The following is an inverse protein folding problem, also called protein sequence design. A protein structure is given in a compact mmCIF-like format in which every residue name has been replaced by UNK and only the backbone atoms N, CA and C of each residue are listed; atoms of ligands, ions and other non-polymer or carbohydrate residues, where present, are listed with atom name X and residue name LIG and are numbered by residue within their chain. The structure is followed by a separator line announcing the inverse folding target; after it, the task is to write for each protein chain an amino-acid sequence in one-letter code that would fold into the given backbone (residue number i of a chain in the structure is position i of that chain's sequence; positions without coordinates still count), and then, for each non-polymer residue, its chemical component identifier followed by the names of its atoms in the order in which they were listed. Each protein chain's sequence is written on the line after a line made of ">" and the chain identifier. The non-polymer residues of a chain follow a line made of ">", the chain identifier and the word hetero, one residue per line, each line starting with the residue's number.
data_IF_019099474171
#
_entry.id   IF_019099474171
#
_cell.length_a   1.000
_cell.length_b   1.000
_cell.length_c   1.000
_cell.angle_alpha   90.00
_cell.angle_beta   90.00
_cell.angle_gamma   90.00
#
_symmetry.space_group_name_H-M   'P 1'
#
loop_
_entity.id
_entity.type
_entity.pdbx_description
1 polymer ?
#
# COMPACT_ATOMS: atom_id res chain seq x y z
N UNK A 1 1.26 -8.67 21.67
CA UNK A 1 1.59 -7.62 20.82
C UNK A 1 2.49 -7.75 20.03
N UNK A 2 2.95 -8.24 18.61
CA UNK A 2 4.25 -8.20 17.71
C UNK A 2 4.94 -7.12 18.19
N UNK A 3 6.45 -7.29 18.35
CA UNK A 3 7.26 -6.09 18.39
C UNK A 3 7.39 -5.29 17.28
N UNK A 4 7.47 -5.88 16.19
CA UNK A 4 6.79 -5.22 14.33
C UNK A 4 5.73 -4.53 14.75
N UNK A 5 4.95 -4.83 15.37
CA UNK A 5 3.19 -4.16 14.93
C UNK A 5 3.06 -3.15 16.43
N UNK A 6 4.07 -3.18 17.27
CA UNK A 6 4.18 -1.41 17.94
C UNK A 6 4.76 -0.76 17.22
N UNK A 7 5.90 -0.79 16.63
CA UNK A 7 6.81 0.05 15.86
C UNK A 7 5.86 0.72 14.99
N UNK A 8 5.35 -0.07 13.58
CA UNK A 8 4.58 0.35 13.21
C UNK A 8 3.36 0.89 13.08
N UNK A 9 3.00 0.83 14.20
CA UNK A 9 1.34 1.16 14.91
C UNK A 9 2.05 3.06 15.08
N UNK A 10 3.44 2.81 15.54
CA UNK A 10 3.84 4.20 16.37
C UNK A 10 4.14 5.03 15.02
N UNK A 11 4.38 4.66 14.40
CA UNK A 11 5.21 5.41 13.06
C UNK A 11 3.70 6.16 11.62
N UNK A 12 2.75 4.79 11.84
CA UNK A 12 2.12 4.86 10.57
C UNK A 12 0.42 5.47 11.65
N UNK A 13 0.34 5.24 12.60
CA UNK A 13 -0.95 4.99 13.27
C UNK A 13 -1.66 4.23 12.88
N UNK A 14 -2.99 4.08 13.76
CA UNK A 14 -3.69 2.85 13.62
C UNK A 14 -5.13 3.11 13.67
N UNK A 15 -6.05 2.00 13.66
CA UNK A 15 -6.83 1.98 14.08
C UNK A 15 -7.49 1.39 15.78
N UNK A 16 -8.63 1.52 15.96
CA UNK A 16 -9.30 0.31 17.50
C UNK A 16 -10.58 1.10 17.24
N UNK A 17 -10.92 0.30 16.79
CA UNK A 17 -12.28 0.45 16.59
C UNK A 17 -12.47 1.39 15.15
N UNK A 18 -13.33 2.44 15.48
CA UNK A 18 -13.81 3.07 14.62
C UNK A 18 -13.12 4.04 15.08
N UNK A 19 -11.86 4.57 15.86
CA UNK A 19 -11.52 5.44 15.91
C UNK A 19 -10.09 5.33 15.55
N UNK A 20 -9.94 6.53 14.88
CA UNK A 20 -8.57 6.34 13.78
C UNK A 20 -6.83 7.38 15.13
N UNK A 21 -6.30 6.73 15.93
CA UNK A 21 -4.82 7.08 16.58
C UNK A 21 -3.78 7.40 15.84
N UNK A 22 -3.62 8.97 15.82
CA UNK A 22 -2.56 9.17 15.06
C UNK A 22 -1.22 9.00 14.76
N UNK A 23 0.18 8.88 14.05
CA UNK A 23 1.12 8.16 14.39
C UNK A 23 2.07 9.42 14.17
N UNK A 24 3.74 9.24 14.04
CA UNK A 24 4.56 10.25 13.90
C UNK A 24 3.81 10.90 12.65
N UNK A 25 3.91 10.05 11.26
CA UNK A 25 3.25 10.73 9.97
C UNK A 25 2.32 11.73 9.85
N UNK A 26 1.82 11.57 10.87
CA UNK A 26 0.59 12.51 10.88
C UNK A 26 0.47 13.86 11.85
N UNK A 27 1.90 13.97 11.78
CA UNK A 27 1.96 15.28 12.29
C UNK A 27 2.29 16.66 11.64
N UNK A 28 1.72 17.67 11.93
CA UNK A 28 1.49 18.92 10.57
C UNK A 28 3.13 19.40 10.70
N UNK A 29 3.94 19.61 11.58
CA UNK A 29 5.52 19.89 11.67
C UNK A 29 6.41 19.02 11.99
N UNK A 30 7.87 19.75 11.56
CA UNK A 30 9.09 18.97 11.68
C UNK A 30 9.08 18.86 13.96
N UNK A 31 8.57 20.41 14.40
CA UNK A 31 8.50 20.09 15.94
C UNK A 31 7.61 19.13 16.31
N UNK A 32 6.77 19.51 15.79
CA UNK A 32 5.35 17.59 16.19
C UNK A 32 6.01 16.77 16.22
N UNK A 33 6.53 16.21 15.23
CA UNK A 33 6.83 15.17 14.64
C UNK A 33 8.34 14.31 15.96
N UNK A 34 8.78 15.55 16.21
CA UNK A 34 10.22 15.26 17.19
C UNK A 34 9.58 15.32 18.23
N UNK A 35 8.72 15.69 18.99
CA UNK A 35 7.72 15.53 20.50
C UNK A 35 7.45 14.45 20.49
N UNK A 36 6.34 14.06 19.61
CA UNK A 36 5.90 12.62 19.54
C UNK A 36 6.91 11.61 19.46
N UNK A 37 8.25 11.81 18.35
CA UNK A 37 9.23 10.64 18.41
C UNK A 37 9.80 10.82 19.89
N UNK A 38 10.60 11.34 20.85
CA UNK A 38 10.81 11.46 22.29
C UNK A 38 9.63 10.90 23.06
N UNK A 39 8.52 10.43 23.01
CA UNK A 39 6.94 10.14 24.14
C UNK A 39 7.32 8.48 23.12
N UNK A 40 7.56 8.12 21.98
CA UNK A 40 7.86 7.06 22.19
C UNK A 40 9.63 6.12 22.24
N UNK A 41 9.89 7.33 22.33
CA UNK A 41 11.55 6.34 23.17
C UNK A 41 11.68 5.67 24.18
N UNK A 42 10.60 5.50 25.19
CA UNK A 42 10.66 4.72 26.56
C UNK A 42 9.53 3.29 25.88
N UNK A 43 8.98 3.66 25.21
CA UNK A 43 7.91 2.63 24.88
C UNK A 43 8.62 1.50 24.01
N UNK A 44 9.11 2.44 22.88
CA UNK A 44 10.39 1.56 21.53
C UNK A 44 11.41 1.09 22.23
N UNK A 45 11.96 1.42 23.50
CA UNK A 45 13.47 0.90 24.35
C UNK A 45 12.80 -0.47 24.79
N UNK A 46 11.54 -0.58 25.43
CA UNK A 46 11.32 -1.14 26.21
C UNK A 46 10.68 -2.52 25.35
N UNK A 47 9.61 -2.53 23.76
CA UNK A 47 9.61 -3.24 22.98
C UNK A 47 10.56 -3.64 22.08
N UNK A 48 11.72 -2.96 21.23
CA UNK A 48 12.54 -3.47 20.57
C UNK A 48 14.18 -2.25 20.73
N UNK A 49 14.83 -2.75 21.54
CA UNK A 49 15.99 -1.54 22.18
C UNK A 49 16.77 -1.73 21.55
N UNK A 50 17.46 -0.30 21.30
CA UNK A 50 18.38 0.55 20.01
C UNK A 50 17.43 0.54 19.22
N UNK A 51 16.30 0.44 18.89
CA UNK A 51 15.48 1.15 17.44
C UNK A 51 15.25 2.37 17.55
N UNK A 52 15.16 3.11 18.53
CA UNK A 52 14.90 4.41 18.61
C UNK A 52 15.79 5.43 18.09
N UNK A 53 17.40 4.68 18.51
CA UNK A 53 18.47 5.29 18.26
C UNK A 53 19.01 4.99 17.10
N UNK A 54 18.61 3.85 16.33
CA UNK A 54 18.69 3.77 14.68
C UNK A 54 18.27 4.48 14.05
N UNK A 55 16.55 5.00 14.34
CA UNK A 55 15.50 5.44 13.42
C UNK A 55 16.16 7.11 13.84
N UNK A 56 16.34 7.71 14.45
CA UNK A 56 17.00 9.00 14.87
C UNK A 56 18.26 8.98 13.97
N UNK A 57 19.32 8.29 14.44
CA UNK A 57 20.22 8.47 13.27
C UNK A 57 20.26 7.87 12.14
N UNK A 58 19.27 7.92 11.73
CA UNK A 58 19.22 7.24 10.15
C UNK A 58 18.91 8.28 9.37
N UNK A 59 19.43 8.93 8.03
CA UNK A 59 19.50 9.97 7.50
C UNK A 59 17.74 9.55 6.51
N UNK A 60 17.43 8.43 6.72
CA UNK A 60 16.10 8.00 6.93
C UNK A 60 14.95 9.23 7.04
N UNK A 61 15.11 9.16 8.27
CA UNK A 61 14.10 10.04 9.06
C UNK A 61 14.36 11.42 8.51
N UNK A 62 15.19 12.16 7.91
CA UNK A 62 14.72 13.92 7.64
C UNK A 62 14.22 13.24 5.77
N UNK A 63 14.37 12.25 5.48
CA UNK A 63 13.76 11.92 4.25
C UNK A 63 11.89 11.64 4.38
N UNK A 64 11.56 11.18 5.75
CA UNK A 64 10.31 10.79 6.43
C UNK A 64 9.75 12.18 6.34
N UNK A 65 10.66 13.19 6.90
CA UNK A 65 9.98 14.61 7.49
C UNK A 65 9.78 14.96 6.15
N UNK A 66 10.53 15.49 5.42
CA UNK A 66 10.42 16.09 4.07
C UNK A 66 9.61 15.73 2.98
N UNK A 67 8.87 14.68 3.49
CA UNK A 67 8.23 13.96 1.96
C UNK A 67 6.59 13.25 2.68
N UNK A 68 6.75 12.74 4.31
CA UNK A 68 5.71 12.31 4.34
C UNK A 68 4.71 12.40 5.78
N UNK A 69 5.25 14.04 6.17
CA UNK A 69 4.43 14.73 7.00
C UNK A 69 3.10 14.87 6.80
N UNK A 70 2.28 14.96 7.18
CA UNK A 70 0.43 15.51 6.66
C UNK A 70 0.36 16.45 5.90
N UNK A 71 1.02 17.65 6.30
CA UNK A 71 1.11 18.71 5.66
C UNK A 71 1.86 18.75 3.83
N UNK A 72 2.28 17.75 3.96
CA UNK A 72 3.36 17.48 2.72
C UNK A 72 2.52 16.59 1.55
N UNK A 73 1.90 15.47 2.53
CA UNK A 73 0.80 14.36 1.70
C UNK A 73 0.04 15.23 1.18
N UNK A 74 -0.83 16.46 2.30
CA UNK A 74 -2.34 17.12 1.88
C UNK A 74 -2.15 17.83 0.55
N UNK A 75 -1.26 18.26 1.25
CA UNK A 75 -0.37 19.28 -0.56
C UNK A 75 -0.38 18.92 -1.44
N UNK A 76 0.12 17.77 -1.47
CA UNK A 76 0.48 16.91 -2.80
C UNK A 76 -0.98 15.99 -3.16
N UNK A 77 -2.21 16.01 -2.48
CA UNK A 77 -3.36 15.70 -2.63
C UNK A 77 -3.31 14.00 -2.53
N UNK A 78 -2.05 13.84 -1.76
CA UNK A 78 -1.76 12.05 -1.51
C UNK A 78 -2.54 11.61 -0.20
N UNK A 79 -3.98 12.82 0.07
CA UNK A 79 -4.53 12.69 1.30
C UNK A 79 -4.30 13.23 1.99
N UNK A 80 -5.35 13.45 3.04
CA UNK A 80 -5.48 13.99 4.78
C UNK A 80 -6.18 13.04 5.36
N UNK A 81 -5.56 12.53 6.77
CA UNK A 81 -6.31 11.54 7.90
C UNK A 81 -7.48 12.03 8.14
N UNK A 82 -8.35 10.86 7.57
CA UNK A 82 -8.43 10.05 7.29
C UNK A 82 -7.70 9.14 6.18
N UNK A 83 -8.13 9.86 4.93
CA UNK A 83 -7.98 8.84 3.55
C UNK A 83 -6.47 8.48 3.29
N UNK A 84 -5.65 7.45 3.62
CA UNK A 84 -4.57 7.00 3.99
C UNK A 84 -3.84 7.07 2.27
N UNK A 85 -3.08 7.33 2.22
CA UNK A 85 -1.95 7.32 1.31
C UNK A 85 -1.78 5.91 1.18
N UNK A 86 -2.18 5.08 0.45
CA UNK A 86 -1.77 3.89 0.37
C UNK A 86 -0.91 3.45 -1.44
N UNK A 87 0.30 2.75 -1.71
CA UNK A 87 0.90 2.73 -2.86
C UNK A 87 0.21 1.28 -3.09
N UNK A 88 -1.09 0.20 -2.27
CA UNK A 88 -1.08 -0.83 -2.68
C UNK A 88 -1.74 -1.77 -4.46
N UNK A 89 -2.24 -0.40 -4.65
CA UNK A 89 -2.65 -0.41 -5.99
C UNK A 89 -1.79 -0.63 -6.92
N UNK A 90 -0.29 0.49 -6.72
CA UNK A 90 1.08 0.51 -7.18
C UNK A 90 2.04 -0.93 -7.74
N UNK A 91 1.56 -1.71 -5.85
CA UNK A 91 2.53 -2.80 -5.26
C UNK A 91 1.84 -3.90 -5.93
N UNK A 92 0.73 -3.90 -6.05
CA UNK A 92 -0.13 -5.09 -6.60
C UNK A 92 -0.29 -5.03 -7.84
N UNK A 93 0.33 -3.72 -8.67
CA UNK A 93 0.24 -4.13 -10.37
C UNK A 93 1.79 -4.10 -10.38
N UNK A 94 2.86 -3.81 -9.55
CA UNK A 94 4.40 -4.50 -9.44
C UNK A 94 4.75 -5.70 -9.53
N UNK A 95 3.63 -6.40 -8.07
CA UNK A 95 3.61 -7.73 -7.77
C UNK A 95 3.54 -8.33 -9.32
N UNK A 96 2.29 -8.41 -10.08
CA UNK A 96 1.81 -8.59 -10.94
C UNK A 96 2.72 -8.93 -12.37
N UNK A 97 3.24 -7.90 -12.48
CA UNK A 97 4.34 -7.54 -13.35
C UNK A 97 5.50 -8.32 -13.39
N UNK A 98 6.20 -8.52 -12.15
CA UNK A 98 7.52 -9.19 -11.62
C UNK A 98 7.20 -10.58 -11.60
N UNK A 99 6.18 -10.96 -11.20
CA UNK A 99 5.92 -12.70 -11.20
C UNK A 99 5.51 -12.62 -13.02
N UNK A 100 5.01 -12.20 -13.68
CA UNK A 100 4.90 -12.33 -14.75
C UNK A 100 6.39 -12.19 -15.20
N UNK A 101 7.41 -11.60 -15.17
CA UNK A 101 8.43 -12.09 -15.73
C UNK A 101 9.43 -12.80 -14.98
N UNK A 102 8.79 -13.55 -14.22
CA UNK A 102 9.46 -14.56 -13.21
C UNK A 102 10.37 -13.88 -12.09
N UNK A 103 10.60 -12.59 -11.82
CA UNK A 103 12.10 -11.70 -11.34
C UNK A 103 13.01 -11.67 -11.70
N UNK A 104 13.28 -11.88 -13.38
CA UNK A 104 14.68 -12.28 -14.00
C UNK A 104 14.33 -10.59 -14.58
N UNK A 105 15.38 -10.25 -15.09
CA UNK A 105 15.56 -9.11 -16.17
C UNK A 105 15.33 -9.55 -17.76
N UNK A 106 14.31 -9.19 -18.07
CA UNK A 106 14.53 -9.25 -19.49
C UNK A 106 14.88 -8.20 -20.64
N UNK A 107 15.05 -8.46 -21.49
CA UNK A 107 15.60 -7.23 -22.59
C UNK A 107 13.90 -6.75 -22.99
N UNK A 108 14.06 -5.25 -23.54
CA UNK A 108 12.54 -4.74 -23.86
C UNK A 108 12.02 -4.96 -24.69
N UNK A 109 11.92 -5.82 -25.64
CA UNK A 109 11.51 -6.57 -26.63
C UNK A 109 10.38 -7.72 -26.02
N UNK A 110 11.40 -8.65 -25.38
CA UNK A 110 10.73 -9.77 -24.44
C UNK A 110 9.86 -9.02 -23.29
N UNK A 111 9.99 -7.74 -22.57
CA UNK A 111 9.34 -7.71 -21.57
C UNK A 111 8.33 -6.95 -22.19
N UNK A 112 8.14 -6.25 -23.49
CA UNK A 112 6.73 -6.09 -23.97
C UNK A 112 5.81 -7.07 -24.62
N UNK A 113 6.27 -8.14 -25.02
CA UNK A 113 5.71 -9.19 -25.12
C UNK A 113 4.68 -9.66 -24.07
N UNK A 114 5.72 -9.95 -22.74
CA UNK A 114 5.10 -10.70 -21.90
C UNK A 114 3.71 -9.96 -21.20
N UNK A 115 3.59 -8.37 -21.21
CA UNK A 115 2.99 -7.75 -20.55
C UNK A 115 2.04 -7.51 -21.49
N UNK A 116 1.75 -7.97 -22.85
CA UNK A 116 1.12 -7.97 -23.88
C UNK A 116 0.25 -9.25 -23.85
N UNK A 117 1.04 -9.94 -23.45
CA UNK A 117 0.16 -11.73 -22.89
C UNK A 117 -0.28 -11.22 -21.53
N UNK A 118 0.19 -10.70 -20.77
CA UNK A 118 -0.48 -10.80 -19.32
C UNK A 118 -1.93 -9.47 -19.38
N UNK A 119 -1.51 -8.50 -20.04
CA UNK A 119 -2.98 -7.78 -20.72
C UNK A 119 -4.42 -9.03 -21.34
N UNK A 120 -3.42 -9.35 -22.25
CA UNK A 120 -4.44 -10.35 -23.04
C UNK A 120 -5.23 -11.40 -21.73
N UNK A 121 -4.18 -11.93 -20.89
CA UNK A 121 -4.86 -13.32 -20.02
C UNK A 121 -6.02 -12.24 -19.01
N UNK A 122 -5.58 -11.21 -18.98
CA UNK A 122 -6.50 -10.45 -17.58
C UNK A 122 -7.82 -9.89 -18.36
N UNK A 123 -7.61 -9.39 -19.67
CA UNK A 123 -8.95 -9.34 -20.35
C UNK A 123 -9.97 -11.05 -20.37
N UNK A 124 -8.93 -11.68 -20.63
CA UNK A 124 -9.80 -12.99 -20.73
C UNK A 124 -10.60 -13.32 -20.01
N UNK A 125 -9.79 -13.16 -18.28
CA UNK A 125 -10.57 -13.25 -16.93
C UNK A 125 -11.99 -12.60 -17.12
N UNK A 126 -11.35 -10.75 -17.08
CA UNK A 126 -12.29 -10.81 -17.09
C UNK A 126 -13.55 -10.89 -17.84
N UNK A 127 -13.40 -11.55 -19.42
CA UNK A 127 -14.57 -11.87 -19.92
C UNK A 127 -15.24 -13.25 -19.17
N UNK A 128 -14.74 -14.11 -18.63
CA UNK A 128 -14.69 -15.33 -17.89
C UNK A 128 -16.14 -14.86 -17.27
N UNK A 129 -16.22 -13.59 -16.24
CA UNK A 129 -16.40 -13.08 -15.31
C UNK A 129 -18.22 -12.67 -16.12
N UNK A 130 -18.27 -12.40 -17.26
CA UNK A 130 -19.59 -11.95 -17.46
C UNK A 130 -20.31 -13.57 -17.55
N UNK A 131 -19.96 -14.47 -18.04
CA UNK A 131 -20.50 -16.01 -18.52
C UNK A 131 -20.09 -16.66 -16.75
N UNK A 132 -20.14 -15.85 -15.70
CA UNK A 132 -20.19 -16.94 -14.72
C UNK A 132 -19.31 -17.90 -14.63
N UNK A 133 -18.05 -18.02 -15.41
CA UNK A 133 -16.78 -19.24 -15.46
C UNK A 133 -15.44 -18.00 -14.61
N UNK A 134 -14.94 -18.54 -14.18
CA UNK A 134 -13.75 -18.41 -13.52
C UNK A 134 -13.42 -17.65 -12.03
N UNK A 135 -12.59 -16.90 -11.96
CA UNK A 135 -12.46 -16.37 -10.31
C UNK A 135 -12.68 -15.71 -10.17
N UNK A 136 -13.18 -14.95 -11.25
CA UNK A 136 -13.95 -13.42 -10.98
C UNK A 136 -15.56 -13.42 -11.22
N UNK A 137 -15.75 -12.72 -10.57
CA UNK A 137 -17.43 -12.21 -10.32
C UNK A 137 -17.88 -10.86 -10.77
N UNK A 138 -18.91 -10.35 -11.51
CA UNK A 138 -19.66 -9.22 -11.84
C UNK A 138 -19.94 -8.47 -10.40
N UNK A 139 -19.21 -7.40 -10.35
CA UNK A 139 -19.87 -6.16 -9.06
C UNK A 139 -21.76 -6.62 -9.30
N UNK A 140 -22.56 -6.48 -8.40
CA UNK A 140 -23.59 -6.38 -8.13
C UNK A 140 -24.40 -5.45 -9.61
N UNK A 141 -23.94 -4.07 -9.18
CA UNK A 141 -24.16 -3.38 -9.89
C UNK A 141 -24.38 -3.85 -11.85
N UNK A 142 -23.16 -4.26 -12.00
CA UNK A 142 -22.92 -4.91 -12.77
C UNK A 142 -23.63 -6.80 -13.89
N UNK A 143 -23.99 -7.01 -12.97
CA UNK A 143 -25.31 -8.03 -13.05
C UNK A 143 -25.94 -8.32 -14.18
N UNK A 144 -26.73 -7.23 -14.51
CA UNK A 144 -28.10 -7.31 -15.60
C UNK A 144 -26.87 -7.62 -16.93
N UNK A 145 -25.78 -7.32 -17.09
CA UNK A 145 -24.61 -7.67 -18.23
C UNK A 145 -24.32 -8.89 -17.94
N UNK A 146 -24.35 -9.75 -16.86
CA UNK A 146 -23.96 -11.22 -17.07
C UNK A 146 -25.35 -11.85 -17.79
N UNK A 147 -24.52 -13.44 -18.46
CA UNK A 147 -24.68 -14.03 -19.47
C UNK A 147 -24.83 -15.07 -18.85
N UNK A 148 -25.95 -16.35 -19.11
CA UNK A 148 -25.52 -17.67 -19.01
C UNK A 148 -24.22 -18.46 -19.81
N UNK A 149 -23.90 -19.27 -19.39
CA UNK A 149 -22.53 -20.29 -19.78
C UNK A 149 -23.11 -20.55 -21.14
N UNK A 150 -23.88 -21.38 -20.69
CA UNK A 150 -24.42 -21.74 -22.70
C UNK A 150 -24.87 -21.11 -23.48
N UNK A 151 -25.00 -19.60 -22.95
CA UNK A 151 -25.03 -18.51 -24.20
C UNK A 151 -24.18 -18.07 -24.54
N UNK A 152 -22.95 -18.17 -24.56
CA UNK A 152 -21.64 -17.69 -24.68
C UNK A 152 -20.75 -18.88 -25.62
N UNK A 153 -21.17 -18.47 -27.08
CA UNK A 153 -20.01 -19.61 -28.17
C UNK A 153 -19.37 -18.22 -29.16
#
# INVERSE_FOLDING_TARGET
>A
MSKKRVIIRGIFGHHIGDVYHKGLLDSSCDSEFDDKLLQLQEKWQRFVPGFHSWFTSSHSIVTVKELTLDSIRTRALLGSPPRKYTNNANESVNSTIKNCVKFKKSSWPQFVEKLQKLVEIELKEAGKAVYRSGEYILAPEYRKYGMDQTSWH
#
